data_IF_361774329446
#
_entry.id   IF_361774329446
#
_cell.length_a   1.000
_cell.length_b   1.000
_cell.length_c   1.000
_cell.angle_alpha   90.00
_cell.angle_beta   90.00
_cell.angle_gamma   90.00
#
_symmetry.space_group_name_H-M   'P 1'
#
loop_
_entity.id
_entity.type
_entity.pdbx_description
1 polymer ?
#
# COMPACT_ATOMS: atom_id res chain seq x y z
N UNK A 1 -23.00 -0.45 13.58
CA UNK A 1 -22.09 0.24 14.30
C UNK A 1 -20.95 -0.51 13.49
N UNK A 2 -19.99 -0.57 12.74
CA UNK A 2 -18.68 -1.21 12.13
C UNK A 2 -17.84 -1.18 13.51
N UNK A 3 -17.43 -2.04 14.40
CA UNK A 3 -16.33 -1.46 15.16
C UNK A 3 -15.72 -2.08 15.12
N UNK A 4 -14.24 -0.61 14.80
CA UNK A 4 -13.62 0.02 13.98
C UNK A 4 -12.35 -1.09 15.27
N UNK A 5 -11.51 -2.08 14.64
CA UNK A 5 -10.18 -3.07 14.83
C UNK A 5 -9.49 -2.21 16.00
N UNK A 6 -9.40 -2.65 17.13
CA UNK A 6 -8.58 -1.80 18.41
C UNK A 6 -7.02 -1.57 17.54
N UNK A 7 -6.42 -1.11 17.84
CA UNK A 7 -4.80 -0.20 17.84
C UNK A 7 -3.96 -1.59 17.65
N UNK A 8 -4.10 -2.77 18.73
CA UNK A 8 -3.18 -3.95 18.97
C UNK A 8 -3.50 -4.51 17.78
N UNK A 9 -5.03 -5.24 17.26
CA UNK A 9 -5.49 -6.18 16.23
C UNK A 9 -5.52 -5.16 15.12
N UNK A 10 -4.94 -3.94 14.76
CA UNK A 10 -4.84 -3.51 13.34
C UNK A 10 -3.35 -4.11 13.31
N UNK A 11 -2.60 -3.62 14.47
CA UNK A 11 -1.06 -3.99 14.06
C UNK A 11 -0.93 -5.10 14.28
N UNK A 12 -1.13 -6.70 15.26
CA UNK A 12 -1.39 -7.66 14.76
C UNK A 12 -1.34 -8.18 13.56
N UNK A 13 -2.50 -7.98 12.52
CA UNK A 13 -3.52 -7.99 11.51
C UNK A 13 -2.30 -7.38 10.11
N UNK A 14 -1.52 -6.22 10.31
CA UNK A 14 -0.46 -5.97 9.61
C UNK A 14 0.96 -7.10 9.73
N UNK A 15 1.29 -7.02 11.16
CA UNK A 15 2.48 -7.36 10.84
C UNK A 15 2.32 -9.31 10.14
N UNK A 16 0.82 -9.93 10.31
CA UNK A 16 1.18 -11.00 9.70
C UNK A 16 0.57 -10.93 8.43
N UNK A 17 0.28 -10.15 7.79
CA UNK A 17 0.15 -9.66 6.63
C UNK A 17 1.37 -8.92 5.41
N UNK A 18 2.02 -8.14 6.41
CA UNK A 18 3.49 -7.36 6.24
C UNK A 18 4.35 -8.34 4.82
N UNK A 19 4.93 -9.46 5.47
CA UNK A 19 5.77 -10.22 4.29
C UNK A 19 4.70 -10.44 2.93
N UNK A 20 3.65 -10.50 2.78
CA UNK A 20 2.82 -10.73 1.37
C UNK A 20 3.29 -9.69 0.46
N UNK A 21 3.18 -8.34 1.70
CA UNK A 21 3.28 -7.29 0.58
C UNK A 21 4.33 -6.94 0.04
N UNK A 22 5.70 -7.12 0.47
CA UNK A 22 6.65 -7.44 0.58
C UNK A 22 7.29 -8.48 -0.80
N UNK A 23 6.39 -9.42 -0.42
CA UNK A 23 6.71 -10.27 -2.17
C UNK A 23 6.39 -9.55 -2.87
N UNK A 24 5.13 -9.35 -2.86
CA UNK A 24 4.19 -8.21 -4.01
C UNK A 24 5.16 -7.15 -4.87
N UNK A 25 6.00 -6.64 -3.46
CA UNK A 25 7.00 -5.49 -4.17
C UNK A 25 8.14 -6.06 -4.66
N UNK A 26 8.48 -7.50 -4.09
CA UNK A 26 9.96 -8.08 -4.92
C UNK A 26 9.70 -8.61 -6.34
N UNK A 27 8.34 -9.04 -6.37
CA UNK A 27 8.26 -9.96 -7.65
C UNK A 27 7.53 -8.32 -9.23
N UNK A 28 6.83 -7.35 -8.20
CA UNK A 28 7.07 -6.19 -9.01
C UNK A 28 8.44 -5.30 -9.26
N UNK A 29 9.61 -5.75 -8.74
CA UNK A 29 10.84 -5.21 -8.91
C UNK A 29 11.32 -6.28 -10.29
N UNK A 30 11.25 -7.85 -9.89
CA UNK A 30 11.80 -8.55 -10.68
C UNK A 30 11.03 -8.34 -11.99
N UNK A 31 9.96 -7.97 -12.64
CA UNK A 31 9.12 -7.77 -13.24
C UNK A 31 9.67 -6.14 -14.05
N UNK A 32 9.86 -5.26 -13.82
CA UNK A 32 10.59 -4.19 -13.82
C UNK A 32 11.68 -4.23 -14.57
N UNK A 33 12.26 -5.37 -13.82
CA UNK A 33 14.21 -5.67 -14.31
C UNK A 33 14.30 -6.49 -15.38
N UNK A 34 12.92 -7.29 -16.00
CA UNK A 34 12.68 -8.18 -16.79
C UNK A 34 12.43 -7.10 -18.27
N UNK A 35 11.71 -6.10 -18.36
CA UNK A 35 10.73 -5.42 -19.40
C UNK A 35 11.72 -4.26 -20.01
N UNK A 36 11.43 -4.53 -21.37
CA UNK A 36 12.19 -3.84 -22.34
C UNK A 36 11.02 -2.81 -22.68
N UNK A 37 9.68 -3.16 -22.55
CA UNK A 37 9.26 -1.75 -23.08
C UNK A 37 8.84 -0.57 -21.89
N UNK A 38 9.43 0.93 -22.17
CA UNK A 38 9.80 1.66 -21.65
C UNK A 38 8.37 1.98 -20.55
N UNK A 39 6.90 2.21 -21.58
CA UNK A 39 5.44 2.33 -21.22
C UNK A 39 5.36 0.86 -20.08
N UNK A 40 5.88 -0.21 -20.20
CA UNK A 40 5.32 -1.28 -18.84
C UNK A 40 6.07 -1.18 -18.04
N UNK A 41 7.58 -0.57 -18.39
CA UNK A 41 8.42 -0.49 -17.15
C UNK A 41 8.59 0.71 -16.03
N UNK A 42 7.78 1.69 -16.62
CA UNK A 42 7.57 2.83 -16.09
C UNK A 42 6.07 2.83 -15.30
N UNK A 43 4.82 1.90 -15.88
CA UNK A 43 4.38 1.52 -14.97
C UNK A 43 4.21 0.86 -13.91
N UNK A 44 5.31 -0.36 -14.12
CA UNK A 44 5.75 -1.06 -13.36
C UNK A 44 6.55 -0.08 -11.72
N UNK A 45 7.45 0.31 -12.35
CA UNK A 45 8.09 1.68 -11.11
C UNK A 45 6.86 2.78 -10.81
N UNK A 46 5.73 3.06 -11.35
CA UNK A 46 4.91 3.70 -10.37
C UNK A 46 4.28 2.91 -9.54
N UNK A 47 3.62 1.37 -10.15
CA UNK A 47 2.85 0.82 -9.15
C UNK A 47 4.13 0.19 -7.99
N UNK A 48 5.41 0.14 -8.09
CA UNK A 48 6.39 -0.11 -7.05
C UNK A 48 6.40 1.16 -5.78
N UNK A 49 6.06 2.35 -6.55
CA UNK A 49 6.39 3.59 -5.98
C UNK A 49 5.27 3.46 -4.90
N UNK A 50 3.81 3.35 -5.38
CA UNK A 50 2.66 3.38 -4.22
C UNK A 50 2.80 2.46 -3.32
N UNK A 51 2.93 0.86 -4.10
CA UNK A 51 3.26 -0.38 -2.55
C UNK A 51 4.17 0.07 -1.72
N UNK A 52 5.40 0.58 -2.00
CA UNK A 52 6.09 0.73 -0.82
C UNK A 52 5.72 2.26 -0.08
N UNK A 53 5.19 3.44 -0.88
CA UNK A 53 4.46 4.22 -0.08
C UNK A 53 3.42 3.52 1.08
N UNK A 54 2.59 3.16 0.32
CA UNK A 54 1.85 2.37 1.14
C UNK A 54 2.39 1.32 2.21
N UNK A 55 3.45 0.98 2.01
CA UNK A 55 4.12 0.25 3.51
C UNK A 55 4.47 0.62 4.06
N UNK A 56 5.13 1.50 3.86
CA UNK A 56 5.95 2.61 4.96
C UNK A 56 4.84 3.23 5.46
N UNK A 57 3.13 3.92 5.17
CA UNK A 57 2.36 4.56 5.16
C UNK A 57 1.89 3.50 6.71
N UNK A 58 1.83 2.54 6.71
CA UNK A 58 0.87 1.05 7.18
C UNK A 58 1.99 1.24 8.79
N UNK A 59 3.30 0.42 8.40
CA UNK A 59 4.34 0.67 9.61
C UNK A 59 4.31 1.67 10.14
N UNK A 60 4.00 3.13 9.88
CA UNK A 60 4.07 4.19 10.21
C UNK A 60 2.84 3.71 11.27
N UNK A 61 1.61 3.79 10.94
CA UNK A 61 0.23 3.51 11.38
C UNK A 61 0.37 2.94 12.85
N UNK A 62 1.15 1.46 12.52
CA UNK A 62 0.97 0.22 13.43
C UNK A 62 1.92 0.87 14.28
N UNK A 63 3.17 1.62 14.08
CA UNK A 63 4.27 2.05 15.34
C UNK A 63 3.68 2.88 16.38
N UNK A 64 2.31 3.95 15.18
CA UNK A 64 2.12 5.06 16.21
C UNK A 64 0.65 5.10 16.99
N UNK A 65 0.28 3.70 17.03
CA UNK A 65 -1.08 3.50 17.20
C UNK A 65 -0.71 3.11 18.67
N UNK A 66 0.34 2.28 19.62
CA UNK A 66 0.66 2.25 20.65
C UNK A 66 0.48 3.38 21.42
N UNK A 67 0.78 4.40 21.66
CA UNK A 67 0.53 5.53 22.54
C UNK A 67 0.11 7.21 21.82
N UNK A 68 -0.78 7.02 20.54
CA UNK A 68 -1.05 8.38 20.38
C UNK A 68 -2.90 8.06 20.52
N UNK A 69 -2.91 9.56 20.91
CA UNK A 69 -4.56 10.40 20.85
C UNK A 69 -5.18 9.63 19.59
N UNK A 70 -6.59 9.99 19.87
CA UNK A 70 -7.85 9.61 19.01
C UNK A 70 -7.48 11.07 17.82
N UNK A 71 -7.22 11.63 17.57
CA UNK A 71 -7.01 12.86 16.63
C UNK A 71 -5.40 12.30 16.14
N UNK A 72 -4.18 11.77 16.42
CA UNK A 72 -3.17 11.08 15.78
C UNK A 72 -3.84 9.46 15.16
N UNK A 73 -4.49 9.08 15.84
CA UNK A 73 -4.80 7.88 15.06
C UNK A 73 -6.26 8.03 13.63
N UNK A 74 -6.71 9.09 13.98
CA UNK A 74 -7.42 9.84 13.00
C UNK A 74 -6.93 9.73 11.19
N UNK A 75 -5.86 10.67 12.10
CA UNK A 75 -5.38 11.21 10.89
C UNK A 75 -4.35 10.34 10.01
N UNK A 76 -3.64 9.58 11.10
CA UNK A 76 -2.96 8.06 10.44
C UNK A 76 -3.64 7.24 9.57
N UNK A 77 -4.84 6.97 9.63
CA UNK A 77 -5.96 6.19 9.14
C UNK A 77 -6.15 6.99 7.73
N UNK A 78 -6.47 8.29 7.92
CA UNK A 78 -6.68 8.76 6.98
C UNK A 78 -5.86 8.88 5.73
N UNK A 79 -4.54 9.15 6.24
CA UNK A 79 -2.84 8.96 5.26
C UNK A 79 -3.33 7.44 4.41
N UNK A 80 -3.52 6.31 5.42
CA UNK A 80 -3.68 4.39 4.74
C UNK A 80 -5.34 5.17 4.02
N UNK A 81 -6.11 5.45 4.22
CA UNK A 81 -6.80 5.06 3.11
C UNK A 81 -6.68 6.30 2.30
N UNK A 82 -6.19 7.18 1.76
CA UNK A 82 -5.50 7.77 0.89
C UNK A 82 -4.61 6.88 0.09
N UNK A 83 -3.36 6.65 0.36
CA UNK A 83 -2.49 5.55 -0.06
C UNK A 83 -3.29 4.80 -0.71
N UNK A 84 -4.04 4.05 -0.04
CA UNK A 84 -4.91 2.64 -0.70
C UNK A 84 -5.54 3.04 -1.49
N UNK A 85 -6.33 4.09 -1.75
CA UNK A 85 -7.24 5.04 -2.91
C UNK A 85 -5.89 5.05 -3.76
N UNK A 86 -5.16 5.64 -3.98
CA UNK A 86 -3.94 6.13 -4.81
C UNK A 86 -3.59 4.90 -5.43
N UNK A 87 -3.47 3.58 -4.87
CA UNK A 87 -2.89 2.93 -5.24
C UNK A 87 -3.61 1.46 -6.28
N UNK A 88 -4.86 2.02 -5.65
CA UNK A 88 -6.54 0.88 -6.63
C UNK A 88 -6.38 1.79 -7.60
N UNK A 89 -7.17 3.41 -7.97
CA UNK A 89 -6.87 4.42 -9.04
C UNK A 89 -5.79 3.57 -10.11
N UNK A 90 -4.27 3.96 -9.53
CA UNK A 90 -3.20 2.87 -10.06
C UNK A 90 -3.44 1.45 -10.67
N UNK A 91 -3.83 0.49 -10.20
CA UNK A 91 -4.26 -0.68 -10.54
C UNK A 91 -5.21 -0.69 -11.40
N UNK A 92 -6.55 -0.23 -11.16
CA UNK A 92 -7.57 -0.03 -12.31
C UNK A 92 -7.26 0.65 -13.43
N UNK A 93 -6.35 2.12 -13.80
CA UNK A 93 -5.89 2.30 -14.78
C UNK A 93 -4.96 1.47 -15.58
N UNK A 94 -4.31 0.36 -15.03
CA UNK A 94 -3.24 -0.30 -15.80
C UNK A 94 -4.43 -1.85 -16.16
N UNK A 95 -5.18 -1.95 -15.34
CA UNK A 95 -6.55 -3.23 -15.75
C UNK A 95 -7.70 -2.86 -16.81
N UNK A 96 -7.54 -1.33 -16.94
CA UNK A 96 -7.84 -1.62 -18.53
C UNK A 96 -6.82 -1.69 -19.74
N UNK A 97 -7.47 -2.62 -20.43
CA UNK A 97 -6.79 -2.82 -21.90
C UNK A 97 -7.18 -1.64 -22.73
N UNK A 98 -5.85 -0.87 -23.56
CA UNK A 98 -5.90 -0.01 -24.30
C UNK A 98 -7.32 -0.45 -25.17
N UNK A 99 -8.44 -0.26 -25.14
CA UNK A 99 -9.81 0.13 -26.55
C UNK A 99 -9.08 1.08 -27.08
N UNK A 100 -7.97 0.91 -28.01
CA UNK A 100 -7.74 0.96 -29.77
C UNK A 100 -8.76 0.26 -30.53
#
# INVERSE_FOLDING_TARGET
MLECASAEEASATWQAGRARVQATEDELRALARAQTNENRLDRARRLQRLVAALTMTMDTETSVAATADAGSLRASRARVAQARTELRVALDADGRPDRQ
#
